data_IF_615070810773
#
_entry.id   IF_615070810773
#
_cell.length_a   1.000
_cell.length_b   1.000
_cell.length_c   1.000
_cell.angle_alpha   90.00
_cell.angle_beta   90.00
_cell.angle_gamma   90.00
#
_symmetry.space_group_name_H-M   'P 1'
#
loop_
_entity.id
_entity.type
_entity.pdbx_description
1 polymer ?
#
# COMPACT_ATOMS: atom_id res chain seq x y z
N UNK A 1 -8.04 -10.24 18.75
CA UNK A 1 -7.77 -9.27 18.06
C UNK A 1 -9.25 -9.03 17.28
N UNK A 2 -10.05 -7.96 17.61
CA UNK A 2 -11.17 -7.58 17.44
C UNK A 2 -11.08 -7.50 15.68
N UNK A 3 -11.93 -7.80 14.73
CA UNK A 3 -12.03 -7.69 13.37
C UNK A 3 -12.85 -6.21 13.61
N UNK A 4 -12.63 -4.95 12.82
CA UNK A 4 -13.69 -3.92 12.62
C UNK A 4 -14.02 -4.44 11.41
N UNK A 5 -15.67 -4.35 11.74
CA UNK A 5 -16.57 -4.71 10.52
C UNK A 5 -16.58 -3.75 9.29
N UNK A 6 -16.21 -4.35 8.53
CA UNK A 6 -16.40 -2.57 6.88
C UNK A 6 -17.34 -2.70 6.65
N UNK A 7 -17.35 -1.22 6.87
CA UNK A 7 -18.53 -0.51 6.22
C UNK A 7 -19.28 -0.76 4.64
N UNK A 8 -20.31 -0.96 4.70
CA UNK A 8 -20.78 -1.64 3.51
C UNK A 8 -20.43 -0.56 2.07
N UNK A 9 -19.44 -1.52 1.74
CA UNK A 9 -19.53 -0.95 0.14
C UNK A 9 -18.57 -0.03 -0.30
N UNK A 10 -17.59 0.71 0.54
CA UNK A 10 -15.91 1.28 -0.10
C UNK A 10 -15.27 -0.30 0.80
N UNK A 11 -13.81 -0.69 -0.29
CA UNK A 11 -12.99 -1.44 0.58
C UNK A 11 -12.33 -0.88 1.59
N UNK A 12 -12.23 -1.91 2.59
CA UNK A 12 -10.99 -1.42 3.87
C UNK A 12 -10.04 -0.91 3.08
N UNK A 13 -9.96 0.65 3.36
CA UNK A 13 -9.09 1.08 3.49
C UNK A 13 -7.73 1.36 3.40
N UNK A 14 -6.39 2.26 3.12
CA UNK A 14 -5.58 1.68 3.67
C UNK A 14 -5.04 2.16 4.96
N UNK A 15 -4.37 0.37 5.47
CA UNK A 15 -4.34 0.45 6.93
C UNK A 15 -4.29 1.81 7.60
N UNK A 16 -4.34 1.91 9.21
CA UNK A 16 -3.86 3.64 9.91
C UNK A 16 -2.20 2.92 10.01
N UNK A 17 -1.86 1.86 10.36
CA UNK A 17 -0.34 1.85 10.73
C UNK A 17 0.19 2.41 9.40
N UNK A 18 -0.10 1.76 8.36
CA UNK A 18 0.44 2.71 6.74
C UNK A 18 0.33 3.99 6.97
N UNK A 19 -0.54 4.37 6.85
CA UNK A 19 -0.94 5.79 6.69
C UNK A 19 -0.01 6.50 7.60
N UNK A 20 -0.01 6.09 8.60
CA UNK A 20 1.08 6.81 9.74
C UNK A 20 2.41 6.86 9.44
N UNK A 21 2.83 5.66 9.26
CA UNK A 21 3.98 5.52 9.01
C UNK A 21 4.57 5.95 7.38
N UNK A 22 3.69 6.58 6.30
CA UNK A 22 3.68 7.47 5.00
C UNK A 22 3.58 8.98 5.56
N UNK A 23 3.37 9.21 6.56
CA UNK A 23 3.24 10.68 6.79
C UNK A 23 4.54 10.67 7.40
N UNK A 24 4.79 10.30 8.52
CA UNK A 24 6.02 10.31 9.09
C UNK A 24 7.34 10.24 7.91
N UNK A 25 7.34 9.70 6.74
CA UNK A 25 8.43 9.12 6.10
C UNK A 25 8.16 10.50 5.05
N UNK A 26 7.12 10.85 4.62
CA UNK A 26 7.16 12.34 3.70
C UNK A 26 7.33 13.60 5.06
N UNK A 27 7.80 13.88 5.89
CA UNK A 27 8.65 14.56 6.47
C UNK A 27 9.76 14.89 6.20
N UNK A 28 9.89 16.42 5.30
CA UNK A 28 11.59 16.67 4.78
C UNK A 28 12.11 17.58 5.88
N UNK A 29 11.22 18.51 6.71
CA UNK A 29 11.69 19.19 7.66
C UNK A 29 11.71 18.78 9.31
N UNK A 30 12.46 18.85 9.90
CA UNK A 30 11.80 18.91 11.71
C UNK A 30 10.84 19.92 11.72
N UNK A 31 10.52 20.63 10.73
CA UNK A 31 9.15 20.97 11.06
C UNK A 31 7.78 20.27 11.33
N UNK A 32 8.21 19.71 10.33
CA UNK A 32 7.20 18.76 9.58
C UNK A 32 6.88 17.78 10.52
N UNK A 33 7.93 17.14 11.48
CA UNK A 33 7.47 16.48 12.68
C UNK A 33 6.49 16.65 13.71
N UNK A 34 7.37 18.18 13.95
CA UNK A 34 6.64 18.78 15.34
C UNK A 34 5.25 19.61 14.82
N UNK A 35 4.58 19.41 13.55
CA UNK A 35 3.61 19.79 13.27
C UNK A 35 2.44 18.22 13.36
N UNK A 36 2.85 17.08 13.25
CA UNK A 36 2.38 15.95 13.06
C UNK A 36 2.60 15.55 15.35
N UNK A 37 3.59 16.11 15.79
CA UNK A 37 2.90 16.14 17.03
C UNK A 37 2.32 16.68 17.58
N UNK A 38 1.72 18.30 17.49
CA UNK A 38 1.17 18.94 17.42
C UNK A 38 -0.32 18.43 17.28
N UNK A 39 -0.48 18.07 16.44
CA UNK A 39 -1.96 18.03 15.14
C UNK A 39 -2.47 16.03 16.26
N UNK A 40 -1.26 14.88 16.09
CA UNK A 40 -1.44 14.43 17.34
C UNK A 40 -2.06 14.40 18.50
N UNK A 41 -1.66 15.34 19.27
CA UNK A 41 -1.57 15.73 20.80
C UNK A 41 -3.35 16.36 20.60
N UNK A 42 -3.75 17.31 19.50
CA UNK A 42 -4.86 17.78 19.24
C UNK A 42 -6.04 16.93 19.17
N UNK A 43 -5.37 15.37 18.79
CA UNK A 43 -6.32 14.37 18.66
C UNK A 43 -6.93 13.55 19.93
N UNK A 44 -6.67 12.27 19.21
CA UNK A 44 -6.39 11.15 20.63
C UNK A 44 -5.17 10.47 20.86
N UNK A 45 -4.26 11.33 20.08
CA UNK A 45 -2.65 10.70 20.23
C UNK A 45 -2.71 10.11 18.84
N UNK A 46 -3.39 9.63 17.84
CA UNK A 46 -3.38 8.71 16.60
C UNK A 46 -2.96 9.64 15.47
N UNK A 47 -1.76 9.58 14.93
CA UNK A 47 -1.96 10.28 13.40
C UNK A 47 -3.02 10.20 12.68
N UNK A 48 -2.94 8.32 12.42
CA UNK A 48 -3.61 7.92 10.35
C UNK A 48 -5.18 7.86 11.47
N UNK A 49 -5.94 8.16 12.24
CA UNK A 49 -7.57 8.18 12.29
C UNK A 49 -8.00 8.73 11.41
N UNK A 50 -7.33 10.16 11.30
CA UNK A 50 -8.39 11.01 10.71
C UNK A 50 -7.50 11.75 9.40
N UNK A 51 -7.56 12.63 8.21
CA UNK A 51 -6.54 13.49 7.54
C UNK A 51 -6.57 14.20 8.41
N UNK A 52 -4.71 14.50 7.93
CA UNK A 52 -4.15 15.35 8.33
C UNK A 52 -5.11 17.18 8.58
N UNK A 53 -4.50 18.07 9.04
CA UNK A 53 -4.68 19.57 8.38
C UNK A 53 -4.69 20.06 7.73
N UNK A 54 -2.81 19.98 7.47
CA UNK A 54 -2.30 19.88 5.89
C UNK A 54 -2.65 18.99 5.08
N UNK A 55 -3.53 19.16 4.18
CA UNK A 55 -4.01 18.70 2.96
C UNK A 55 -2.87 18.26 1.91
N UNK A 56 -1.97 18.92 2.30
CA UNK A 56 -1.14 18.90 1.28
C UNK A 56 0.09 17.88 1.53
N UNK A 57 0.19 18.07 3.03
CA UNK A 57 1.15 17.13 3.38
C UNK A 57 0.61 15.23 3.31
N UNK A 58 -0.84 15.79 3.38
CA UNK A 58 -1.90 14.51 3.30
C UNK A 58 -1.67 14.14 1.96
N UNK A 59 -1.82 14.85 0.66
CA UNK A 59 -1.61 14.53 -0.47
C UNK A 59 -0.11 13.74 -0.60
N UNK A 60 0.68 14.65 -0.33
CA UNK A 60 2.38 14.14 -0.62
C UNK A 60 2.57 12.67 0.27
N UNK A 61 1.59 11.96 1.77
CA UNK A 61 2.04 10.93 1.93
C UNK A 61 1.78 9.95 1.39
N UNK A 62 0.72 9.90 0.54
CA UNK A 62 -0.34 9.18 0.36
C UNK A 62 0.57 8.41 -1.84
N UNK A 63 0.79 10.21 -2.12
CA UNK A 63 1.53 9.85 -3.62
C UNK A 63 3.10 9.10 -3.21
N UNK A 64 3.71 9.38 -1.85
CA UNK A 64 4.79 8.43 -1.35
C UNK A 64 4.33 6.69 -1.63
N UNK A 65 3.59 6.30 -0.75
CA UNK A 65 3.08 5.25 -0.77
C UNK A 65 2.56 4.76 -2.30
N UNK A 66 1.93 5.61 -3.22
CA UNK A 66 1.13 5.28 -4.41
C UNK A 66 2.57 4.79 -5.88
N UNK A 67 3.40 5.85 -5.68
CA UNK A 67 4.52 5.46 -6.01
C UNK A 67 5.75 3.63 -5.52
N UNK A 68 5.47 4.16 -4.19
CA UNK A 68 5.62 2.70 -3.35
C UNK A 68 4.83 1.61 -4.66
N UNK A 69 3.98 1.71 -4.26
CA UNK A 69 3.09 0.81 -5.07
C UNK A 69 3.08 0.54 -6.47
N UNK A 70 3.60 1.18 -7.31
CA UNK A 70 3.72 0.95 -8.51
C UNK A 70 4.89 0.70 -8.79
N UNK A 71 5.81 1.19 -8.38
CA UNK A 71 7.57 0.21 -7.89
C UNK A 71 7.08 -1.59 -7.88
N UNK A 72 6.55 -1.71 -6.76
CA UNK A 72 6.29 -2.93 -6.83
C UNK A 72 5.56 -3.76 -7.61
N UNK A 73 4.38 -3.28 -8.18
CA UNK A 73 3.86 -4.03 -8.93
C UNK A 73 4.79 -4.23 -10.26
N UNK A 74 5.70 -3.23 -10.67
CA UNK A 74 6.54 -3.61 -11.62
C UNK A 74 7.21 -4.74 -11.58
N UNK A 75 7.95 -4.65 -10.05
CA UNK A 75 8.82 -5.89 -9.62
C UNK A 75 8.38 -7.38 -9.95
N UNK A 76 7.00 -7.40 -9.09
CA UNK A 76 6.33 -8.57 -9.60
C UNK A 76 6.27 -9.02 -11.09
N UNK A 77 5.19 -8.17 -11.92
CA UNK A 77 5.58 -7.94 -12.91
C UNK A 77 6.38 -8.93 -13.86
N UNK A 78 7.50 -8.46 -13.53
CA UNK A 78 8.96 -8.70 -13.79
C UNK A 78 9.40 -9.79 -13.38
N UNK A 79 8.94 -10.23 -12.36
CA UNK A 79 9.19 -11.67 -11.77
C UNK A 79 7.96 -12.63 -12.13
N UNK A 80 6.92 -12.68 -12.70
CA UNK A 80 5.97 -13.31 -13.12
C UNK A 80 6.30 -13.70 -14.74
N UNK A 81 7.02 -12.53 -15.39
CA UNK A 81 7.67 -12.90 -16.69
C UNK A 81 8.76 -13.53 -16.97
N UNK A 82 9.68 -13.39 -15.46
CA UNK A 82 10.92 -14.42 -15.68
C UNK A 82 10.43 -15.75 -15.28
N UNK A 83 9.30 -16.07 -14.24
CA UNK A 83 9.15 -17.69 -14.24
C UNK A 83 8.60 -18.30 -15.39
N UNK A 84 7.73 -17.63 -16.29
CA UNK A 84 7.17 -17.85 -17.28
C UNK A 84 8.09 -18.72 -18.08
N UNK A 85 8.84 -17.63 -18.78
CA UNK A 85 10.34 -18.00 -19.42
C UNK A 85 11.41 -19.32 -19.02
N UNK A 86 11.25 -19.54 -17.77
CA UNK A 86 11.67 -20.72 -17.60
C UNK A 86 10.74 -21.98 -17.87
N UNK A 87 11.25 -22.85 -18.65
CA UNK A 87 11.16 -23.79 -19.47
C UNK A 87 11.54 -24.91 -18.76
N UNK A 88 10.23 -25.57 -17.79
CA UNK A 88 10.86 -26.83 -17.25
C UNK A 88 10.76 -28.22 -17.63
N UNK A 89 11.92 -28.08 -18.37
CA UNK A 89 12.30 -29.61 -19.11
C UNK A 89 12.72 -30.75 -17.14
N UNK A 90 12.04 -30.63 -16.29
CA UNK A 90 12.71 -30.82 -15.26
C UNK A 90 11.45 -32.39 -14.33
N UNK A 91 12.15 -33.59 -14.57
CA UNK A 91 11.88 -34.68 -14.29
C UNK A 91 10.96 -34.88 -12.97
N UNK A 92 10.83 -33.95 -12.38
CA UNK A 92 9.80 -33.70 -11.06
C UNK A 92 8.76 -33.33 -11.02
N UNK A 93 7.95 -34.14 -10.87
CA UNK A 93 6.57 -34.10 -11.00
C UNK A 93 6.16 -32.82 -9.83
N UNK A 94 6.63 -32.34 -8.65
CA UNK A 94 5.97 -30.97 -8.13
C UNK A 94 6.67 -29.84 -8.82
N UNK A 95 7.73 -30.15 -9.34
CA UNK A 95 8.03 -28.60 -9.90
C UNK A 95 6.89 -27.89 -10.59
N UNK A 96 5.80 -28.79 -11.55
CA UNK A 96 4.99 -27.45 -11.63
C UNK A 96 4.13 -26.61 -11.01
N UNK A 97 3.60 -28.19 -10.25
CA UNK A 97 2.44 -27.24 -8.95
C UNK A 97 3.04 -26.37 -8.23
N UNK A 98 4.60 -25.97 -7.75
CA UNK A 98 5.10 -25.33 -6.93
C UNK A 98 5.09 -23.69 -7.77
N UNK A 99 5.60 -23.83 -9.22
CA UNK A 99 5.31 -22.94 -10.08
C UNK A 99 4.03 -22.24 -10.17
N UNK A 100 3.02 -23.18 -10.31
CA UNK A 100 1.43 -22.69 -9.96
C UNK A 100 1.23 -22.13 -8.60
N UNK A 101 1.72 -22.36 -8.31
CA UNK A 101 1.41 -21.88 -6.51
C UNK A 101 2.05 -20.54 -6.32
N UNK A 102 3.62 -20.50 -7.11
CA UNK A 102 4.17 -18.95 -7.17
C UNK A 102 3.65 -17.87 -7.84
N UNK A 103 3.29 -18.28 -9.04
CA UNK A 103 2.28 -17.38 -9.99
C UNK A 103 0.61 -17.57 -9.00
N UNK A 104 0.34 -17.77 -8.54
CA UNK A 104 -0.84 -17.47 -7.90
C UNK A 104 -1.00 -16.91 -6.99
N UNK A 105 0.20 -16.90 -5.91
CA UNK A 105 0.68 -15.87 -4.96
C UNK A 105 0.70 -14.67 -5.68
N UNK A 106 1.95 -14.61 -6.73
CA UNK A 106 2.08 -13.20 -7.50
C UNK A 106 1.05 -12.60 -8.15
N UNK A 107 -0.01 -12.99 -8.61
CA UNK A 107 -1.33 -12.59 -8.75
C UNK A 107 -1.94 -12.21 -7.94
N UNK A 108 -2.01 -12.71 -6.78
CA UNK A 108 -3.00 -12.29 -5.27
C UNK A 108 -2.45 -11.40 -5.10
N UNK A 109 -0.68 -11.12 -5.12
CA UNK A 109 -0.12 -9.98 -4.63
C UNK A 109 -0.62 -8.81 -5.42
N UNK A 110 -0.01 -8.75 -7.53
CA UNK A 110 -0.85 -7.78 -7.69
C UNK A 110 -2.11 -7.42 -7.81
N UNK A 111 -2.64 -8.18 -7.16
CA UNK A 111 -4.48 -7.86 -6.80
C UNK A 111 -4.53 -6.60 -5.75
N UNK A 112 -3.68 -6.60 -5.00
CA UNK A 112 -3.76 -5.75 -3.71
C UNK A 112 -3.09 -4.74 -4.12
N UNK A 113 -2.33 -5.02 -4.35
CA UNK A 113 -1.39 -3.80 -4.81
C UNK A 113 -1.84 -2.73 -5.48
N UNK A 114 -2.56 -3.73 -6.66
CA UNK A 114 -3.43 -2.73 -8.25
C UNK A 114 -4.44 -2.10 -7.05
N UNK A 115 -5.00 -2.41 -6.28
CA UNK A 115 -6.38 -2.21 -5.27
C UNK A 115 -5.92 -1.21 -4.26
N UNK A 116 -4.54 -1.13 -3.71
CA UNK A 116 -4.25 -0.23 -2.86
C UNK A 116 -4.10 1.33 -3.75
N UNK A 117 -3.00 0.78 -4.80
CA UNK A 117 -2.32 2.01 -5.49
C UNK A 117 -4.42 2.90 -5.86
N UNK A 118 -5.08 2.52 -7.07
CA UNK A 118 -6.36 3.25 -7.03
C UNK A 118 -7.15 3.68 -6.27
N UNK A 119 -7.32 2.85 -4.87
CA UNK A 119 -7.70 3.62 -3.56
C UNK A 119 -6.91 4.77 -3.40
N UNK A 120 -5.59 4.88 -3.27
CA UNK A 120 -4.65 5.97 -2.66
C UNK A 120 -4.87 7.16 -3.67
N UNK A 121 -5.06 6.85 -5.57
CA UNK A 121 -5.50 7.87 -6.60
C UNK A 121 -7.08 8.27 -5.91
N UNK A 122 -7.97 7.78 -5.77
CA UNK A 122 -9.14 7.97 -5.82
C UNK A 122 -9.49 9.02 -4.32
N UNK A 123 -8.73 8.53 -3.33
CA UNK A 123 -8.73 9.15 -2.33
C UNK A 123 -8.13 10.65 -2.52
N UNK A 124 -6.66 10.37 -2.85
CA UNK A 124 -6.09 11.97 -3.10
C UNK A 124 -7.07 12.75 -4.19
N UNK A 125 -7.60 12.44 -5.45
CA UNK A 125 -8.63 13.10 -6.20
C UNK A 125 -9.79 13.42 -5.45
N UNK A 126 -9.93 12.54 -4.72
CA UNK A 126 -11.65 13.29 -3.73
C UNK A 126 -10.63 14.50 -2.67
N UNK A 127 -9.40 14.99 -2.35
CA UNK A 127 -9.10 15.83 -1.62
C UNK A 127 -8.81 17.38 -2.52
N UNK A 128 -8.35 17.08 -3.49
CA UNK A 128 -8.05 17.76 -4.38
C UNK A 128 -9.68 18.53 -5.02
#
# INVERSE_FOLDING_TARGET
>A
MMEVKSARGKGKGVPQSLRALARILSCTTPQDLDHLVTEAGQTDGRLARRPLQDMNKEIQAHQMLSSLFIRLIEERNTTLMSLDSRDSSSLCERLPVRKQMAQDLLHGELRILKSASAWLENYCFSLT
#
